data_IF_865031000139
#
_entry.id   IF_865031000139
#
_cell.length_a   1.000
_cell.length_b   1.000
_cell.length_c   1.000
_cell.angle_alpha   90.00
_cell.angle_beta   90.00
_cell.angle_gamma   90.00
#
_symmetry.space_group_name_H-M   'P 1'
#
loop_
_entity.id
_entity.type
_entity.pdbx_description
1 polymer ?
#
# COMPACT_ATOMS: atom_id res chain seq x y z
N UNK A 1 1.13 -1.89 24.62
CA UNK A 1 0.51 -1.83 22.96
C UNK A 1 -1.10 -2.16 23.11
N UNK A 2 -1.49 -1.85 22.11
CA UNK A 2 -2.94 -1.49 21.70
C UNK A 2 -3.59 -2.04 20.92
N UNK A 3 -4.80 -2.98 20.68
CA UNK A 3 -4.99 -3.54 18.79
C UNK A 3 -6.64 -2.93 18.76
N UNK A 4 -6.72 -2.99 16.88
CA UNK A 4 -7.89 -2.66 16.58
C UNK A 4 -7.94 -3.43 15.45
N UNK A 5 -9.46 -3.99 14.91
CA UNK A 5 -9.54 -4.86 14.67
C UNK A 5 -10.52 -4.71 13.51
N UNK A 6 -10.65 -4.33 12.64
CA UNK A 6 -11.96 -3.63 11.43
C UNK A 6 -12.13 -4.04 10.61
N UNK A 7 -13.42 -4.06 10.00
CA UNK A 7 -13.86 -5.38 9.19
C UNK A 7 -12.61 -4.64 7.10
N UNK A 8 -12.48 -5.50 6.59
CA UNK A 8 -11.89 -5.47 5.78
C UNK A 8 -12.94 -5.08 4.49
N UNK A 9 -13.88 -4.25 4.21
CA UNK A 9 -14.82 -3.63 3.60
C UNK A 9 -13.70 -3.34 2.62
N UNK A 10 -13.22 -1.76 3.62
CA UNK A 10 -12.60 -0.72 2.78
C UNK A 10 -11.75 -1.83 1.72
N UNK A 11 -10.92 -2.31 2.25
CA UNK A 11 -9.95 -3.03 1.48
C UNK A 11 -10.15 -3.92 0.26
N UNK A 12 -11.25 -4.65 0.71
CA UNK A 12 -11.75 -5.10 -1.00
C UNK A 12 -12.49 -4.19 -1.64
N UNK A 13 -12.85 -3.13 -1.64
CA UNK A 13 -13.16 -2.36 -2.32
C UNK A 13 -11.96 -1.90 -2.92
N UNK A 14 -10.79 -1.15 -2.44
CA UNK A 14 -9.93 -0.59 -2.78
C UNK A 14 -9.23 -1.75 -3.73
N UNK A 15 -8.87 -2.94 -3.22
CA UNK A 15 -7.99 -3.94 -3.91
C UNK A 15 -9.01 -4.37 -5.60
N UNK A 16 -10.18 -4.30 -5.15
CA UNK A 16 -10.71 -4.34 -6.64
C UNK A 16 -10.31 -3.27 -7.75
N UNK A 17 -10.52 -2.05 -7.08
CA UNK A 17 -10.01 -0.55 -7.75
C UNK A 17 -8.62 -0.37 -8.75
N UNK A 18 -7.65 -1.16 -7.38
CA UNK A 18 -6.70 -1.97 -7.80
C UNK A 18 -6.26 -2.45 -8.52
N UNK A 19 -6.93 -3.50 -8.77
CA UNK A 19 -7.31 -4.66 -9.95
C UNK A 19 -7.66 -4.67 -11.29
N UNK A 20 -8.37 -3.38 -11.18
CA UNK A 20 -9.45 -2.77 -12.55
C UNK A 20 -8.12 -1.82 -13.17
N UNK A 21 -6.95 -1.39 -12.82
CA UNK A 21 -5.84 -0.92 -13.76
C UNK A 21 -5.09 -2.23 -14.08
N UNK A 22 -5.33 -2.45 -15.46
CA UNK A 22 -5.14 -3.28 -16.02
C UNK A 22 -3.30 -3.22 -16.63
N UNK A 23 -2.82 -2.01 -17.13
CA UNK A 23 -1.69 -1.17 -17.60
C UNK A 23 -1.20 -0.28 -16.63
N UNK A 24 -0.27 0.00 -15.66
CA UNK A 24 0.46 1.00 -14.74
C UNK A 24 1.03 1.77 -15.20
N UNK A 25 2.18 1.19 -16.46
CA UNK A 25 2.66 2.27 -17.53
C UNK A 25 2.47 3.29 -17.81
N UNK A 26 0.80 3.29 -17.69
CA UNK A 26 0.12 4.53 -18.06
C UNK A 26 -0.32 5.37 -17.20
N UNK A 27 -0.02 4.83 -15.74
CA UNK A 27 -0.30 6.00 -14.30
C UNK A 27 1.42 6.29 -13.93
N UNK A 28 2.51 5.72 -14.51
CA UNK A 28 3.61 6.24 -14.13
C UNK A 28 4.14 7.56 -14.45
N UNK A 29 5.06 7.79 -13.44
CA UNK A 29 5.42 9.31 -13.90
C UNK A 29 6.89 9.12 -13.53
N UNK A 30 7.39 10.57 -13.81
CA UNK A 30 9.11 10.63 -14.31
C UNK A 30 9.64 10.11 -12.52
N UNK A 31 10.34 9.86 -12.64
CA UNK A 31 11.51 8.58 -11.25
C UNK A 31 12.08 10.19 -10.65
N UNK A 32 11.56 11.29 -10.01
CA UNK A 32 12.07 12.40 -9.22
C UNK A 32 11.68 12.83 -8.60
N UNK A 33 12.10 13.71 -7.43
CA UNK A 33 11.60 14.00 -5.99
C UNK A 33 11.27 15.57 -6.35
N UNK A 34 10.71 15.59 -7.34
CA UNK A 34 10.23 16.65 -7.58
C UNK A 34 9.00 16.94 -7.24
N UNK A 35 8.41 18.22 -6.40
CA UNK A 35 6.59 18.63 -5.79
C UNK A 35 6.00 20.37 -6.13
N UNK A 36 4.94 19.88 -5.78
CA UNK A 36 4.57 21.28 -6.21
C UNK A 36 2.64 21.26 -7.66
N UNK A 37 2.08 22.26 -7.82
CA UNK A 37 1.45 22.66 -8.69
C UNK A 37 1.51 22.26 -10.10
N UNK A 38 2.87 22.24 -10.34
CA UNK A 38 3.41 21.48 -11.99
C UNK A 38 3.27 20.04 -11.83
N UNK A 39 3.62 19.71 -10.62
CA UNK A 39 3.70 17.63 -10.66
C UNK A 39 2.63 17.49 -10.69
N UNK A 40 1.79 18.19 -9.39
CA UNK A 40 0.21 17.03 -9.11
C UNK A 40 -0.26 17.28 -10.42
N UNK A 41 -0.70 18.49 -10.72
CA UNK A 41 -1.58 18.65 -12.33
C UNK A 41 -1.26 17.94 -13.54
N UNK A 42 0.67 17.74 -13.65
CA UNK A 42 0.81 16.38 -14.80
C UNK A 42 0.30 15.11 -14.14
N UNK A 43 0.28 14.82 -12.58
CA UNK A 43 -0.20 13.39 -12.49
C UNK A 43 -1.53 13.75 -12.36
N UNK A 44 -2.52 14.39 -11.79
CA UNK A 44 -3.73 13.97 -11.98
C UNK A 44 -4.33 14.34 -13.44
N UNK A 45 -3.21 14.53 -14.63
CA UNK A 45 -4.10 14.47 -15.79
C UNK A 45 -3.49 13.09 -16.70
N UNK A 46 -2.45 12.73 -15.73
CA UNK A 46 -2.20 11.44 -16.67
C UNK A 46 -3.05 10.35 -15.95
N UNK A 47 -3.04 10.14 -14.56
CA UNK A 47 -4.00 9.37 -13.56
C UNK A 47 -5.59 9.47 -14.43
N UNK A 48 -6.00 10.44 -14.80
CA UNK A 48 -7.35 10.59 -15.27
C UNK A 48 -7.35 10.04 -17.07
N UNK A 49 -6.63 10.32 -17.12
CA UNK A 49 -6.27 9.37 -18.89
C UNK A 49 -6.17 8.33 -18.33
N UNK A 50 -5.89 7.57 -17.82
CA UNK A 50 -5.49 6.14 -17.48
C UNK A 50 -6.11 5.01 -16.76
N UNK A 51 -7.43 5.97 -16.15
CA UNK A 51 -8.03 5.16 -15.11
C UNK A 51 -9.85 6.30 -15.08
N UNK A 52 -10.49 5.70 -14.37
CA UNK A 52 -12.18 6.37 -14.73
C UNK A 52 -11.85 6.85 -13.13
N UNK A 53 -10.90 7.38 -12.34
CA UNK A 53 -10.77 7.99 -10.65
C UNK A 53 -11.23 9.58 -10.79
N UNK A 54 -11.81 9.64 -9.92
CA UNK A 54 -11.74 11.08 -9.96
C UNK A 54 -10.96 11.94 -9.20
N UNK A 55 -9.99 13.19 -9.51
CA UNK A 55 -8.93 13.60 -8.50
C UNK A 55 -10.05 14.46 -7.58
N UNK A 56 -9.34 14.06 -6.09
CA UNK A 56 -9.87 14.90 -5.11
C UNK A 56 -10.10 16.56 -5.64
N UNK A 57 -11.07 17.15 -5.43
CA UNK A 57 -11.66 18.32 -5.77
C UNK A 57 -10.81 19.55 -4.61
N UNK A 58 -10.11 20.27 -5.25
CA UNK A 58 -9.57 21.71 -4.48
C UNK A 58 -10.94 22.75 -4.11
N UNK A 59 -11.04 23.03 -2.78
CA UNK A 59 -11.99 23.53 -2.52
C UNK A 59 -11.68 25.23 -2.99
N UNK A 60 -12.29 26.13 -3.00
CA UNK A 60 -12.71 27.42 -3.60
C UNK A 60 -11.66 28.12 -2.81
N UNK A 61 -10.59 29.05 -3.35
CA UNK A 61 -9.29 29.35 -3.12
C UNK A 61 -8.20 28.85 -2.55
N UNK A 62 -8.44 27.27 -2.67
CA UNK A 62 -7.21 26.47 -2.68
C UNK A 62 -6.35 26.50 -3.46
N UNK A 63 -4.93 26.18 -3.30
CA UNK A 63 -4.09 25.85 -4.14
C UNK A 63 -3.39 24.64 -3.61
N UNK A 64 -2.89 23.91 -4.39
CA UNK A 64 -1.76 22.96 -4.56
C UNK A 64 -0.62 22.98 -3.89
N UNK A 65 -0.21 22.36 -2.66
CA UNK A 65 0.78 23.19 -1.60
C UNK A 65 2.03 22.59 -2.24
N UNK A 66 3.31 23.90 -2.16
CA UNK A 66 4.47 23.35 -2.99
C UNK A 66 5.06 22.15 -2.70
N UNK A 67 4.85 22.09 -1.39
CA UNK A 67 5.67 20.53 -1.01
C UNK A 67 4.91 19.41 -1.33
N UNK A 68 3.39 18.95 -2.12
CA UNK A 68 3.04 17.71 -2.26
C UNK A 68 3.70 17.31 -3.44
N UNK A 69 3.79 16.08 -3.70
CA UNK A 69 4.17 15.18 -4.57
C UNK A 69 3.45 13.95 -5.14
N UNK A 70 2.06 14.06 -4.39
CA UNK A 70 0.87 13.37 -4.48
C UNK A 70 -0.18 13.84 -4.77
N UNK A 71 -1.49 13.32 -5.50
CA UNK A 71 -2.80 13.56 -5.69
C UNK A 71 -3.62 12.36 -5.03
N UNK A 72 -5.45 12.82 -4.44
CA UNK A 72 -5.69 11.80 -3.74
C UNK A 72 -6.54 11.49 -4.95
N UNK A 73 -7.59 10.37 -4.97
CA UNK A 73 -8.64 10.17 -6.38
C UNK A 73 -9.65 9.27 -5.64
N UNK A 74 -10.49 9.45 -5.64
CA UNK A 74 -11.60 8.62 -5.30
C UNK A 74 -12.60 7.70 -6.77
N UNK A 75 -12.46 6.56 -6.55
CA UNK A 75 -13.00 5.81 -7.36
C UNK A 75 -14.12 5.53 -7.71
N UNK A 76 -14.98 4.75 -8.72
CA UNK A 76 -16.16 4.49 -8.63
C UNK A 76 -16.87 3.62 -7.48
N UNK A 77 -16.11 2.62 -6.88
CA UNK A 77 -16.67 2.10 -5.32
C UNK A 77 -16.59 3.09 -4.68
N UNK A 78 -16.16 4.28 -4.44
CA UNK A 78 -16.12 5.17 -3.50
C UNK A 78 -14.80 5.02 -2.41
N UNK A 79 -13.85 4.17 -2.80
CA UNK A 79 -12.19 4.23 -2.17
C UNK A 79 -11.23 5.54 -2.79
N UNK A 80 -10.82 5.77 -1.69
CA UNK A 80 -10.02 6.77 -1.63
C UNK A 80 -8.39 6.12 -1.79
N UNK A 81 -7.81 6.75 -3.18
CA UNK A 81 -6.28 6.11 -3.33
C UNK A 81 -5.22 7.56 -3.68
N UNK A 82 -4.10 7.33 -3.17
CA UNK A 82 -3.66 8.22 -3.26
C UNK A 82 -2.09 7.93 -4.29
N UNK A 83 -2.05 8.30 -5.19
CA UNK A 83 -1.11 8.25 -6.20
C UNK A 83 0.16 9.10 -6.26
N UNK A 84 1.48 8.80 -6.08
CA UNK A 84 2.32 9.65 -6.61
C UNK A 84 2.84 9.10 -8.16
N UNK A 85 3.83 9.78 -8.79
CA UNK A 85 4.60 9.23 -9.97
C UNK A 85 5.24 7.61 -9.70
N UNK A 86 5.65 7.20 -8.61
CA UNK A 86 5.99 6.07 -8.46
C UNK A 86 5.21 4.61 -7.40
N UNK A 87 4.30 5.46 -7.10
CA UNK A 87 3.84 4.77 -5.74
C UNK A 87 1.95 4.80 -6.00
N UNK A 88 1.28 3.55 -5.93
CA UNK A 88 -0.35 4.14 -5.52
C UNK A 88 -0.59 3.65 -4.16
N UNK A 89 -1.41 3.76 -3.15
CA UNK A 89 -1.88 3.08 -2.18
C UNK A 89 -3.17 3.71 -1.63
N UNK A 90 -3.78 2.85 -1.12
CA UNK A 90 -5.29 3.09 -0.39
C UNK A 90 -5.68 3.98 0.54
N UNK A 91 -6.00 5.04 0.86
CA UNK A 91 -6.17 5.83 2.79
C UNK A 91 -7.87 4.92 2.79
N UNK A 92 -7.49 3.42 3.43
CA UNK A 92 -8.66 2.88 3.95
C UNK A 92 -8.49 3.13 5.65
N UNK A 93 -9.28 4.13 5.77
CA UNK A 93 -9.59 4.20 7.57
C UNK A 93 -9.99 3.02 8.40
N UNK A 94 -10.27 2.09 7.47
CA UNK A 94 -11.17 0.93 8.26
C UNK A 94 -10.37 -0.20 7.43
N UNK A 95 -9.06 -0.40 8.06
CA UNK A 95 -8.29 -1.67 7.16
C UNK A 95 -7.69 -2.55 8.49
N UNK A 96 -8.39 -3.49 8.39
CA UNK A 96 -7.96 -5.17 9.14
C UNK A 96 -7.83 -4.43 10.73
N UNK A 97 -6.43 -5.52 10.83
CA UNK A 97 -5.78 -5.77 12.25
C UNK A 97 -4.25 -4.60 12.33
N UNK A 98 -4.49 -3.96 13.37
CA UNK A 98 -3.65 -3.13 13.67
C UNK A 98 -2.91 -3.15 15.32
N UNK A 99 -1.67 -3.18 15.41
CA UNK A 99 -1.33 -2.86 16.93
C UNK A 99 -0.54 -1.18 17.18
N UNK A 100 -0.88 -0.90 17.95
CA UNK A 100 0.19 0.72 18.26
C UNK A 100 0.43 0.52 19.79
N UNK A 101 0.67 1.77 19.65
CA UNK A 101 1.51 1.63 21.16
C UNK A 101 2.62 0.76 21.67
N UNK A 102 3.06 0.38 20.64
CA UNK A 102 3.78 -0.86 21.07
C UNK A 102 5.35 -0.43 21.71
N UNK A 103 5.07 -1.41 23.08
CA UNK A 103 6.31 -1.08 24.01
C UNK A 103 7.61 -1.98 23.21
N UNK A 104 9.13 -2.27 23.81
CA UNK A 104 9.66 -3.12 23.37
C UNK A 104 9.29 -4.90 23.60
N UNK A 105 8.69 -5.15 25.27
CA UNK A 105 8.19 -6.46 25.58
C UNK A 105 7.16 -6.72 24.56
N UNK A 106 6.27 -5.75 23.93
CA UNK A 106 5.05 -6.00 23.28
C UNK A 106 5.22 -6.74 22.18
N UNK A 107 6.45 -7.06 21.29
CA UNK A 107 7.16 -7.54 20.45
C UNK A 107 6.83 -8.36 20.03
N UNK A 108 6.50 -10.14 20.28
CA UNK A 108 6.10 -10.83 20.13
C UNK A 108 4.52 -10.98 19.86
N UNK A 109 4.21 -10.08 21.17
CA UNK A 109 2.40 -10.16 21.12
C UNK A 109 1.95 -9.30 19.30
N UNK A 110 3.10 -8.74 18.75
CA UNK A 110 2.85 -7.96 17.68
C UNK A 110 2.69 -8.39 16.57
N UNK A 111 3.95 -9.63 16.79
CA UNK A 111 4.10 -10.71 15.81
C UNK A 111 3.18 -11.85 15.25
N UNK A 112 2.56 -12.03 16.56
CA UNK A 112 1.62 -13.44 16.58
C UNK A 112 0.39 -12.52 16.24
N UNK A 113 -0.05 -11.24 16.56
CA UNK A 113 -0.87 -10.92 15.73
C UNK A 113 -1.46 -10.40 14.29
N UNK A 114 0.05 -10.16 13.79
CA UNK A 114 0.57 -9.80 12.53
C UNK A 114 0.13 -11.68 11.71
N UNK A 115 0.46 -12.88 12.33
CA UNK A 115 0.70 -14.06 11.94
C UNK A 115 -0.82 -14.37 11.83
N UNK A 116 -1.23 -13.88 12.49
CA UNK A 116 -2.93 -14.58 12.77
C UNK A 116 -3.98 -13.55 11.62
N UNK A 117 -3.51 -12.21 11.48
CA UNK A 117 -4.42 -11.40 10.69
C UNK A 117 -4.20 -11.47 9.38
N UNK A 118 -2.55 -12.02 8.51
CA UNK A 118 -2.36 -12.07 7.58
C UNK A 118 -3.09 -13.12 5.93
N UNK A 119 -3.21 -14.35 6.93
CA UNK A 119 -4.21 -15.04 6.56
C UNK A 119 -5.37 -14.86 5.66
N UNK A 120 -6.52 -13.83 6.76
CA UNK A 120 -7.62 -13.22 5.93
C UNK A 120 -6.99 -12.10 4.66
N UNK A 121 -6.38 -11.49 5.00
CA UNK A 121 -6.17 -10.21 4.30
C UNK A 121 -5.07 -10.78 2.69
N UNK A 122 -4.62 -12.38 2.91
CA UNK A 122 -3.93 -12.82 1.88
C UNK A 122 -5.25 -13.37 1.01
N UNK A 123 -6.06 -14.03 1.09
CA UNK A 123 -6.90 -14.41 0.58
C UNK A 123 -7.93 -13.29 -0.07
N UNK A 124 -8.28 -12.58 0.92
CA UNK A 124 -8.81 -11.03 -0.05
C UNK A 124 -8.20 -10.39 -1.24
N UNK A 125 -6.65 -10.48 -0.92
CA UNK A 125 -6.03 -10.28 -2.34
C UNK A 125 -5.91 -11.20 -3.13
N UNK A 126 -5.58 -12.66 -2.88
CA UNK A 126 -6.27 -13.52 -3.64
C UNK A 126 -7.07 -13.31 -4.43
N UNK A 127 -8.78 -12.76 -3.61
CA UNK A 127 -9.33 -12.71 -4.68
C UNK A 127 -9.69 -11.72 -6.06
N UNK A 128 -9.15 -10.59 -5.90
CA UNK A 128 -8.87 -10.24 -6.63
C UNK A 128 -7.71 -10.01 -7.68
N UNK A 129 -6.34 -9.98 -7.15
CA UNK A 129 -4.86 -9.97 -7.57
C UNK A 129 -4.78 -11.38 -8.12
N UNK A 130 -5.20 -12.63 -8.09
CA UNK A 130 -5.28 -13.88 -8.23
C UNK A 130 -4.03 -15.05 -7.27
N UNK A 131 -3.76 -15.54 -7.61
CA UNK A 131 -2.29 -15.97 -7.26
C UNK A 131 -0.86 -15.23 -7.55
N UNK A 132 -0.28 -14.83 -6.10
CA UNK A 132 0.76 -14.48 -6.04
C UNK A 132 2.65 -14.83 -6.86
N UNK A 133 2.99 -14.24 -7.93
CA UNK A 133 4.40 -14.52 -8.24
C UNK A 133 5.14 -14.90 -7.06
N UNK A 134 5.19 -13.98 -6.05
CA UNK A 134 5.90 -14.55 -4.94
C UNK A 134 5.35 -14.01 -3.30
N UNK A 135 5.61 -15.10 -2.76
CA UNK A 135 4.70 -15.14 -1.22
C UNK A 135 6.07 -15.89 -0.51
N UNK A 136 6.11 -15.38 0.80
CA UNK A 136 7.59 -16.05 1.56
C UNK A 136 6.85 -14.68 3.01
N UNK A 137 7.65 -15.57 4.03
CA UNK A 137 7.86 -15.06 5.24
C UNK A 137 8.52 -15.09 5.95
N UNK A 138 9.06 -14.45 7.26
CA UNK A 138 10.90 -14.39 7.49
C UNK A 138 10.85 -16.02 8.80
N UNK A 139 10.39 -16.86 8.62
CA UNK A 139 10.30 -17.97 8.86
C UNK A 139 11.33 -18.81 7.99
N UNK A 140 11.20 -18.22 6.91
CA UNK A 140 12.53 -18.96 6.21
C UNK A 140 13.68 -18.34 5.95
N UNK A 141 14.52 -18.71 6.27
CA UNK A 141 16.11 -18.45 6.13
C UNK A 141 16.34 -17.86 5.34
N UNK A 142 15.78 -17.95 3.33
CA UNK A 142 16.10 -16.85 2.61
C UNK A 142 16.00 -15.53 2.47
N UNK A 143 14.29 -15.69 3.00
CA UNK A 143 13.17 -14.68 2.76
C UNK A 143 13.83 -13.36 2.95
N UNK A 144 14.52 -12.79 3.49
CA UNK A 144 15.53 -11.58 3.19
C UNK A 144 15.85 -11.04 1.87
N UNK A 145 16.34 -12.11 0.89
CA UNK A 145 17.06 -11.85 -0.15
C UNK A 145 16.11 -12.24 -1.46
N UNK A 146 15.15 -13.45 -1.04
CA UNK A 146 14.73 -14.32 -2.11
C UNK A 146 13.60 -13.84 -3.04
N UNK A 147 12.86 -12.89 -2.61
CA UNK A 147 12.34 -11.54 -4.15
C UNK A 147 13.21 -11.18 -5.10
N UNK A 148 13.54 -10.06 -3.73
CA UNK A 148 14.88 -9.29 -4.35
C UNK A 148 15.45 -9.67 -3.02
N UNK A 149 17.13 -8.64 -3.60
CA UNK A 149 17.99 -8.59 -2.54
C UNK A 149 17.04 -6.87 -1.10
N UNK A 150 17.33 -7.59 0.09
CA UNK A 150 16.81 -6.70 0.97
C UNK A 150 15.32 -6.93 1.09
N UNK A 151 14.63 -7.19 0.10
CA UNK A 151 12.95 -7.68 0.01
C UNK A 151 12.33 -7.62 1.37
N UNK A 152 13.09 -8.53 2.13
CA UNK A 152 12.45 -9.53 3.27
C UNK A 152 12.89 -8.44 5.07
N UNK A 153 14.02 -7.37 4.54
CA UNK A 153 15.04 -6.83 5.87
C UNK A 153 14.04 -6.06 6.86
N UNK A 154 12.70 -5.50 6.34
CA UNK A 154 12.24 -5.20 7.12
C UNK A 154 10.53 -5.52 7.13
N UNK A 155 10.32 -6.28 6.33
CA UNK A 155 8.91 -7.10 6.37
C UNK A 155 9.01 -8.83 7.25
N UNK A 156 7.87 -8.77 7.67
CA UNK A 156 7.49 -10.25 8.32
C UNK A 156 6.80 -10.87 7.21
N UNK A 157 6.30 -10.65 6.32
CA UNK A 157 5.37 -11.04 5.27
C UNK A 157 5.27 -10.16 4.34
N UNK A 158 5.33 -10.83 3.01
CA UNK A 158 5.20 -10.64 1.67
C UNK A 158 4.93 -11.13 0.47
N UNK A 159 4.08 -10.28 0.33
CA UNK A 159 3.43 -11.25 -1.45
C UNK A 159 3.58 -10.09 -2.72
N UNK A 160 3.41 -10.90 -3.40
CA UNK A 160 3.84 -9.65 -4.57
C UNK A 160 3.33 -10.28 -6.09
N UNK A 161 2.46 -9.45 -6.44
CA UNK A 161 2.00 -9.44 -7.72
C UNK A 161 2.37 -8.36 -9.09
N UNK A 162 3.17 -9.46 -9.93
CA UNK A 162 3.60 -8.59 -11.00
C UNK A 162 2.72 -7.87 -12.13
N UNK A 163 2.76 -6.66 -12.41
CA UNK A 163 1.47 -6.24 -13.36
C UNK A 163 2.30 -5.39 -14.43
N UNK A 164 1.79 -5.08 -15.74
CA UNK A 164 2.77 -4.37 -16.80
C UNK A 164 2.86 -3.04 -15.74
N UNK A 165 3.96 -2.41 -16.08
CA UNK A 165 4.82 -1.11 -15.32
C UNK A 165 4.09 -0.96 -13.39
N UNK A 166 4.58 -2.15 -12.59
CA UNK A 166 4.00 -2.23 -11.74
C UNK A 166 4.52 -4.07 -11.12
N UNK A 167 4.49 -3.50 -9.53
CA UNK A 167 4.41 -4.49 -8.53
C UNK A 167 3.12 -4.55 -7.40
N UNK A 168 2.20 -5.21 -7.36
CA UNK A 168 1.75 -4.75 -6.27
C UNK A 168 1.83 -5.68 -4.86
N UNK A 169 2.33 -5.24 -4.04
CA UNK A 169 2.66 -6.16 -2.63
C UNK A 169 1.55 -5.86 -1.71
N UNK A 170 1.67 -6.80 -1.26
CA UNK A 170 0.99 -6.92 0.48
C UNK A 170 1.96 -7.26 1.36
N UNK A 171 1.95 -6.88 2.22
CA UNK A 171 3.20 -6.70 3.34
C UNK A 171 2.79 -6.72 4.79
N UNK A 172 3.38 -7.03 5.74
CA UNK A 172 3.47 -6.49 7.22
C UNK A 172 4.79 -6.07 7.63
N UNK A 173 5.04 -5.22 8.11
CA UNK A 173 6.37 -4.27 8.74
C UNK A 173 6.63 -5.58 9.85
N UNK A 174 8.18 -5.67 10.04
CA UNK A 174 8.56 -6.77 10.81
C UNK A 174 8.33 -5.66 12.15
N UNK A 175 8.08 -6.20 13.29
CA UNK A 175 8.49 -5.00 14.32
C UNK A 175 9.62 -5.16 14.82
N UNK A 176 10.18 -4.20 15.28
CA UNK A 176 11.77 -3.93 15.60
C UNK A 176 11.81 -3.21 17.24
N UNK A 177 12.70 -3.75 17.82
CA UNK A 177 12.86 -2.98 19.18
C UNK A 177 14.02 -2.11 19.12
N UNK A 178 15.04 -1.61 18.34
CA UNK A 178 15.66 -0.28 18.01
C UNK A 178 16.13 -0.37 16.38
N UNK A 179 15.51 0.31 15.90
CA UNK A 179 14.43 1.42 16.41
C UNK A 179 13.63 0.90 17.27
N UNK A 180 12.62 1.41 17.94
CA UNK A 180 11.23 0.76 18.26
C UNK A 180 10.02 0.95 17.42
N UNK A 181 9.29 0.11 16.78
CA UNK A 181 8.19 -0.25 15.84
C UNK A 181 6.91 0.21 16.53
N UNK A 182 6.35 1.59 16.53
CA UNK A 182 5.66 2.27 17.36
C UNK A 182 4.25 1.40 17.34
N UNK A 183 4.16 0.89 15.90
CA UNK A 183 2.91 0.39 15.56
C UNK A 183 3.08 -0.37 13.85
N UNK A 184 2.40 -1.51 14.16
CA UNK A 184 2.19 -2.67 12.50
C UNK A 184 0.96 -2.86 12.64
N UNK A 185 0.77 -2.95 11.03
CA UNK A 185 -0.52 -3.86 10.12
C UNK A 185 -0.20 -4.56 9.14
N UNK A 186 -1.31 -5.16 8.30
CA UNK A 186 -1.33 -5.42 7.38
C UNK A 186 -1.25 -4.40 6.17
N UNK A 187 -0.50 -4.45 5.12
CA UNK A 187 -0.65 -2.77 4.48
C UNK A 187 -0.29 -3.36 2.71
N UNK A 188 -0.84 -3.19 1.59
CA UNK A 188 -0.81 -3.18 0.41
C UNK A 188 -0.35 -1.72 -0.35
N UNK A 189 0.42 -2.24 -1.37
CA UNK A 189 0.85 -1.02 -1.76
C UNK A 189 1.03 -1.07 -3.73
N UNK A 190 0.85 -0.21 -4.36
CA UNK A 190 1.35 -0.34 -5.75
C UNK A 190 2.55 0.35 -6.34
N UNK A 191 3.48 -0.33 -6.33
CA UNK A 191 4.73 -0.08 -6.31
C UNK A 191 5.20 0.27 -7.87
N UNK A 192 5.32 1.26 -8.95
CA UNK A 192 5.07 1.72 -10.37
C UNK A 192 6.48 2.09 -10.49
N UNK A 193 6.29 1.33 -11.98
CA UNK A 193 7.94 1.32 -12.72
C UNK A 193 7.86 2.35 -13.49
#
# INVERSE_FOLDING_TARGET
MKTQDRPLDEDDLAMADLADVADWTRVAGPDSDASGPAVVRALVQRVTAATDWQPWPLAAGEEIDPLVASWGFTTRRGSTIIVFDGLAFSDCRNSGWIAYEIEPDDIPAAEAGLDKAWPDHLELARKHFGDPDYLGDESSPTFLDEWARGAGADRRHLAVWVRPGAQIHLFSDKPTRDPLTSSVCVNYAVYID
#
